data_IF_911907864161
#
_entry.id   IF_911907864161
#
_cell.length_a   1.000
_cell.length_b   1.000
_cell.length_c   1.000
_cell.angle_alpha   90.00
_cell.angle_beta   90.00
_cell.angle_gamma   90.00
#
_symmetry.space_group_name_H-M   'P 1'
#
loop_
_entity.id
_entity.type
_entity.pdbx_description
1 polymer ?
#
# COMPACT_ATOMS: atom_id res chain seq x y z
N UNK A 1 69.96 -27.97 -57.31
CA UNK A 1 69.34 -27.03 -57.94
C UNK A 1 67.68 -26.85 -57.76
N UNK A 2 67.05 -27.71 -57.92
CA UNK A 2 65.51 -28.25 -57.62
C UNK A 2 65.21 -27.20 -56.47
N UNK A 3 65.90 -27.17 -55.10
CA UNK A 3 65.34 -27.33 -53.78
C UNK A 3 65.54 -25.84 -53.69
N UNK A 4 66.59 -25.11 -54.05
CA UNK A 4 67.15 -24.21 -53.77
C UNK A 4 65.61 -22.99 -54.35
N UNK A 5 65.66 -23.23 -55.74
CA UNK A 5 64.34 -23.01 -56.59
C UNK A 5 62.81 -22.88 -55.64
N UNK A 6 62.88 -24.27 -55.16
CA UNK A 6 61.52 -24.45 -54.66
C UNK A 6 61.56 -23.34 -53.61
N UNK A 7 62.45 -23.37 -52.82
CA UNK A 7 62.61 -22.52 -51.20
C UNK A 7 62.74 -21.06 -52.01
N UNK A 8 63.00 -20.19 -53.11
CA UNK A 8 63.24 -19.14 -53.48
C UNK A 8 60.98 -18.97 -53.72
N UNK A 9 61.15 -19.87 -54.57
CA UNK A 9 59.19 -19.95 -54.63
C UNK A 9 58.96 -19.51 -53.10
N UNK A 10 58.74 -20.06 -52.48
CA UNK A 10 58.56 -20.20 -50.94
C UNK A 10 58.17 -19.08 -50.19
N UNK A 11 59.55 -18.47 -50.08
CA UNK A 11 60.34 -17.41 -49.26
C UNK A 11 59.24 -15.97 -50.63
N UNK A 12 59.19 -16.31 -51.70
CA UNK A 12 58.45 -15.12 -52.29
C UNK A 12 56.87 -15.16 -52.12
N UNK A 13 56.11 -16.17 -51.64
CA UNK A 13 54.81 -16.25 -51.15
C UNK A 13 54.71 -15.75 -49.43
N UNK A 14 55.74 -16.71 -49.04
CA UNK A 14 55.77 -15.74 -47.23
C UNK A 14 55.71 -14.29 -47.53
N UNK A 15 56.48 -13.87 -48.29
CA UNK A 15 56.77 -12.24 -48.20
C UNK A 15 55.58 -11.90 -48.77
N UNK A 16 55.08 -12.42 -49.76
CA UNK A 16 53.61 -11.52 -50.32
C UNK A 16 52.70 -11.37 -49.27
N UNK A 17 52.43 -12.44 -48.84
CA UNK A 17 51.25 -13.32 -47.21
C UNK A 17 51.66 -12.12 -46.19
N UNK A 18 53.15 -11.54 -45.42
CA UNK A 18 53.43 -10.87 -44.54
C UNK A 18 52.96 -9.07 -44.95
N UNK A 19 53.02 -9.11 -46.31
CA UNK A 19 53.12 -8.17 -46.92
C UNK A 19 51.12 -7.07 -46.59
N UNK A 20 50.35 -8.65 -47.42
CA UNK A 20 48.95 -8.41 -46.88
C UNK A 20 48.45 -8.65 -45.44
N UNK A 21 48.87 -9.10 -44.72
CA UNK A 21 48.85 -9.09 -43.27
C UNK A 21 49.05 -7.66 -42.60
N UNK A 22 50.37 -6.66 -43.14
CA UNK A 22 50.66 -5.92 -42.65
C UNK A 22 49.50 -4.46 -43.20
N UNK A 23 49.05 -5.00 -44.67
CA UNK A 23 48.08 -3.85 -45.15
C UNK A 23 47.38 -4.34 -44.23
N UNK A 24 46.58 -5.48 -43.82
CA UNK A 24 44.74 -5.68 -43.31
C UNK A 24 45.66 -5.55 -41.66
N UNK A 25 46.47 -4.97 -41.13
CA UNK A 25 46.59 -4.05 -39.87
C UNK A 25 46.35 -2.62 -39.56
N UNK A 26 47.20 -1.94 -41.13
CA UNK A 26 46.80 -0.74 -41.29
C UNK A 26 45.88 -0.76 -41.82
N UNK A 27 44.96 -0.59 -42.64
CA UNK A 27 43.64 -0.80 -42.56
C UNK A 27 42.52 -0.85 -41.27
N UNK A 28 42.89 -1.91 -40.14
CA UNK A 28 42.26 -2.12 -39.08
C UNK A 28 42.21 -0.86 -37.80
N UNK A 29 43.57 -0.33 -38.57
CA UNK A 29 43.92 0.63 -37.57
C UNK A 29 43.12 2.02 -38.02
N UNK A 30 43.22 1.99 -38.80
CA UNK A 30 42.32 3.30 -39.67
C UNK A 30 40.52 2.88 -39.19
N UNK A 31 40.21 1.98 -39.58
CA UNK A 31 38.60 1.68 -38.92
C UNK A 31 38.68 1.77 -37.59
N UNK A 32 39.37 1.24 -36.78
CA UNK A 32 39.48 1.65 -35.37
C UNK A 32 39.79 3.63 -35.35
N UNK A 33 40.58 3.47 -35.66
CA UNK A 33 40.35 5.39 -35.65
C UNK A 33 39.21 6.20 -35.72
N UNK A 34 38.81 5.61 -36.82
CA UNK A 34 37.32 6.38 -37.55
C UNK A 34 36.39 5.87 -36.33
N UNK A 35 36.15 4.56 -35.90
CA UNK A 35 35.50 4.23 -34.90
C UNK A 35 35.52 5.15 -33.50
N UNK A 36 36.48 5.22 -33.14
CA UNK A 36 36.76 6.09 -32.19
C UNK A 36 36.17 7.39 -32.00
N UNK A 37 36.84 7.84 -32.90
CA UNK A 37 36.49 9.28 -33.72
C UNK A 37 34.77 9.79 -33.73
N UNK A 38 34.27 8.18 -34.66
CA UNK A 38 32.60 8.80 -34.37
C UNK A 38 31.75 8.45 -33.12
N UNK A 39 32.86 7.49 -32.37
CA UNK A 39 32.10 7.55 -30.95
C UNK A 39 31.71 8.82 -29.80
N UNK A 40 33.17 9.01 -30.41
CA UNK A 40 33.42 10.85 -29.71
C UNK A 40 32.46 12.03 -30.42
N UNK A 41 32.12 12.10 -31.29
CA UNK A 41 31.10 12.81 -32.00
C UNK A 41 30.18 12.47 -31.88
N UNK A 42 29.56 11.20 -31.53
CA UNK A 42 28.27 11.27 -31.14
C UNK A 42 28.04 11.02 -29.77
N UNK A 43 29.14 11.20 -28.88
CA UNK A 43 28.95 11.16 -27.52
C UNK A 43 28.80 12.69 -27.07
N UNK A 44 29.44 13.68 -27.94
CA UNK A 44 29.09 14.95 -28.03
C UNK A 44 27.54 15.40 -28.40
N UNK A 45 27.02 14.56 -29.40
CA UNK A 45 26.08 14.94 -30.31
C UNK A 45 24.87 14.43 -29.08
N UNK A 46 25.03 13.38 -28.36
CA UNK A 46 24.27 12.91 -27.34
C UNK A 46 24.58 13.77 -25.96
N UNK A 47 25.04 14.57 -25.76
CA UNK A 47 25.48 15.47 -24.72
C UNK A 47 24.61 16.72 -24.89
N UNK A 48 24.81 17.36 -26.04
CA UNK A 48 24.22 18.47 -26.85
C UNK A 48 22.74 18.23 -26.80
N UNK A 49 21.99 16.79 -27.47
CA UNK A 49 20.75 16.35 -27.19
C UNK A 49 20.35 16.45 -25.90
N UNK A 50 21.00 16.02 -24.94
CA UNK A 50 20.59 16.28 -23.51
C UNK A 50 20.91 17.57 -22.90
N UNK A 51 21.40 19.01 -23.50
CA UNK A 51 20.91 19.98 -22.65
C UNK A 51 20.16 20.74 -23.13
N UNK A 52 19.50 20.72 -24.77
CA UNK A 52 18.78 20.53 -25.52
C UNK A 52 17.37 20.04 -24.73
N UNK A 53 17.26 18.76 -24.43
CA UNK A 53 15.87 18.62 -23.76
C UNK A 53 15.65 18.66 -22.28
N UNK A 54 16.18 19.85 -21.81
CA UNK A 54 16.35 20.58 -20.77
C UNK A 54 16.79 19.70 -19.16
N UNK A 55 17.06 18.04 -19.43
CA UNK A 55 18.12 17.36 -19.22
C UNK A 55 19.49 18.09 -18.84
N UNK A 56 19.90 19.06 -17.63
CA UNK A 56 21.09 19.91 -18.16
C UNK A 56 21.85 19.14 -17.11
N UNK A 57 21.44 17.66 -16.42
CA UNK A 57 22.31 16.66 -15.52
C UNK A 57 22.94 16.38 -16.22
N UNK A 58 24.26 16.36 -16.80
CA UNK A 58 25.74 15.41 -17.41
C UNK A 58 25.67 14.52 -16.29
N UNK A 59 24.85 13.69 -16.35
CA UNK A 59 25.04 12.66 -15.26
C UNK A 59 26.56 12.22 -15.24
N UNK A 60 27.26 12.14 -14.43
CA UNK A 60 28.86 11.84 -14.96
C UNK A 60 28.67 10.10 -14.24
N UNK A 61 29.42 9.54 -14.94
CA UNK A 61 29.83 7.97 -15.11
C UNK A 61 29.54 7.88 -13.55
N UNK A 62 30.03 8.31 -12.79
CA UNK A 62 30.36 8.21 -11.61
C UNK A 62 29.10 8.17 -10.49
N UNK A 63 27.97 9.34 -10.75
CA UNK A 63 26.96 9.64 -10.10
C UNK A 63 25.94 8.34 -10.52
N UNK A 64 25.80 7.62 -11.29
CA UNK A 64 25.04 6.69 -11.52
C UNK A 64 24.98 5.79 -10.56
N UNK A 65 25.93 5.28 -9.72
CA UNK A 65 25.78 4.74 -8.57
C UNK A 65 25.20 4.75 -7.63
N UNK A 66 25.27 6.85 -7.18
CA UNK A 66 24.49 7.09 -6.38
C UNK A 66 23.25 7.28 -6.83
N UNK A 67 22.61 7.63 -7.74
CA UNK A 67 21.46 7.77 -8.21
C UNK A 67 20.53 6.12 -8.28
N UNK A 68 21.71 4.96 -8.31
CA UNK A 68 20.68 4.09 -8.65
C UNK A 68 20.80 3.40 -7.06
N UNK A 69 21.54 3.67 -6.46
CA UNK A 69 21.84 3.20 -4.12
C UNK A 69 20.43 4.07 -4.17
N UNK A 70 20.15 5.48 -4.39
CA UNK A 70 18.91 6.37 -3.40
C UNK A 70 17.98 5.56 -3.96
N UNK A 71 17.61 5.48 -5.46
CA UNK A 71 16.32 4.34 -5.95
C UNK A 71 16.24 3.08 -4.80
N UNK A 72 16.98 2.33 -5.10
CA UNK A 72 17.35 1.15 -4.18
C UNK A 72 16.60 1.58 -2.88
N UNK A 73 17.41 2.51 -1.91
CA UNK A 73 16.87 2.73 -0.95
C UNK A 73 15.32 3.03 -0.92
N UNK A 74 14.67 4.09 -1.79
CA UNK A 74 13.49 4.37 -1.99
C UNK A 74 12.85 3.13 -2.10
N UNK A 75 13.13 2.16 -3.02
CA UNK A 75 12.38 0.85 -2.69
C UNK A 75 12.69 -0.25 -2.14
N UNK A 76 13.48 0.13 -1.22
CA UNK A 76 13.58 -0.95 0.17
C UNK A 76 12.50 -0.37 1.14
N UNK A 77 12.65 1.26 1.29
CA UNK A 77 11.78 1.78 2.16
C UNK A 77 10.09 1.43 2.09
N UNK A 78 9.57 1.22 0.55
CA UNK A 78 8.28 0.98 -0.17
C UNK A 78 7.95 -0.44 0.52
N UNK A 79 9.03 -1.50 0.36
CA UNK A 79 9.22 -2.78 0.81
C UNK A 79 9.10 -3.27 2.09
N UNK A 80 9.75 -2.29 3.00
CA UNK A 80 9.53 -1.98 4.23
C UNK A 80 8.05 -2.10 5.06
N UNK A 81 7.54 -0.84 4.45
CA UNK A 81 6.47 -0.63 4.59
C UNK A 81 5.60 -1.68 4.57
N UNK A 82 5.01 -2.20 3.25
CA UNK A 82 4.60 -3.24 2.99
C UNK A 82 4.33 -4.31 3.56
N UNK A 83 5.91 -4.85 4.37
CA UNK A 83 6.27 -5.97 4.86
C UNK A 83 5.30 -5.95 6.27
N UNK A 84 5.76 -4.66 6.93
CA UNK A 84 5.24 -4.24 8.34
C UNK A 84 4.08 -4.16 8.21
N UNK A 85 2.98 -3.69 7.41
CA UNK A 85 1.46 -3.94 6.96
C UNK A 85 1.22 -5.49 7.16
N UNK A 86 1.67 -6.27 6.58
CA UNK A 86 1.44 -7.74 6.41
C UNK A 86 1.77 -8.05 7.81
N UNK A 87 2.96 -8.18 8.26
CA UNK A 87 3.33 -8.56 9.90
C UNK A 87 1.97 -7.89 10.95
N UNK A 88 1.71 -6.83 10.65
CA UNK A 88 0.55 -6.16 11.39
C UNK A 88 -0.69 -6.79 10.89
N UNK A 89 -0.73 -7.27 10.05
CA UNK A 89 -2.33 -8.42 9.49
C UNK A 89 -2.36 -9.40 9.70
N UNK A 90 -1.21 -10.05 10.35
CA UNK A 90 -0.82 -11.52 10.69
C UNK A 90 -0.50 -11.54 12.41
N UNK A 91 -0.28 -10.39 12.69
CA UNK A 91 -0.04 -10.55 14.38
C UNK A 91 -1.85 -10.13 14.55
N UNK A 92 -2.70 -9.07 13.76
CA UNK A 92 -4.06 -8.54 14.19
C UNK A 92 -4.93 -9.98 13.92
N UNK A 93 -4.80 -10.72 12.99
CA UNK A 93 -5.43 -12.26 12.60
C UNK A 93 -5.15 -13.14 13.76
N UNK A 94 -3.69 -13.35 14.26
CA UNK A 94 -3.75 -13.75 15.36
C UNK A 94 -3.79 -13.55 16.52
N UNK A 95 -3.94 -12.64 16.65
CA UNK A 95 -4.95 -11.70 18.12
C UNK A 95 -6.53 -12.04 18.19
N UNK A 96 -7.05 -11.88 17.04
CA UNK A 96 -8.40 -11.97 16.68
C UNK A 96 -8.51 -13.60 16.82
N UNK A 97 -7.92 -14.61 15.75
CA UNK A 97 -7.67 -16.02 16.14
C UNK A 97 -8.00 -16.37 17.76
N UNK A 98 -7.28 -16.09 18.89
CA UNK A 98 -7.30 -15.96 19.69
C UNK A 98 -8.49 -16.22 21.00
N UNK A 99 -8.78 -14.31 20.53
CA UNK A 99 -9.98 -14.15 21.61
C UNK A 99 -11.31 -14.84 20.71
N UNK A 100 -11.04 -15.09 19.49
CA UNK A 100 -12.44 -15.92 18.71
C UNK A 100 -12.76 -17.53 19.84
N UNK A 101 -10.80 -17.95 20.02
CA UNK A 101 -10.98 -19.44 20.82
C UNK A 101 -11.09 -19.01 22.19
N UNK A 102 -10.74 -18.10 22.73
CA UNK A 102 -11.28 -17.50 23.73
C UNK A 102 -12.70 -17.49 24.70
N UNK A 103 -13.60 -16.71 23.17
CA UNK A 103 -14.78 -16.65 23.30
C UNK A 103 -16.01 -17.93 23.15
N UNK A 104 -15.27 -18.75 22.15
CA UNK A 104 -15.50 -20.34 22.22
C UNK A 104 -15.46 -21.56 23.41
N UNK A 105 -14.48 -20.67 23.95
CA UNK A 105 -13.87 -21.43 25.49
C UNK A 105 -14.92 -21.27 26.21
N UNK A 106 -15.21 -20.27 26.50
CA UNK A 106 -16.38 -19.20 27.11
C UNK A 106 -17.73 -19.43 27.08
N UNK A 107 -18.19 -20.02 26.16
CA UNK A 107 -19.49 -19.95 25.22
C UNK A 107 -19.79 -21.41 25.04
N UNK A 108 -19.11 -22.17 25.77
CA UNK A 108 -19.24 -24.19 25.93
C UNK A 108 -20.62 -24.69 24.21
N UNK A 109 -20.17 -25.29 24.10
CA UNK A 109 -20.79 -26.11 23.07
C UNK A 109 -21.58 -25.99 21.94
N UNK A 110 -21.00 -26.65 20.38
CA UNK A 110 -21.89 -27.18 19.79
C UNK A 110 -20.95 -27.54 18.38
N UNK A 111 -20.82 -28.97 18.12
CA UNK A 111 -20.47 -29.72 16.81
C UNK A 111 -19.48 -29.17 15.55
N UNK A 112 -18.46 -30.03 15.46
CA UNK A 112 -18.37 -30.50 14.34
C UNK A 112 -19.22 -30.37 13.13
N UNK A 113 -18.95 -29.97 11.35
CA UNK A 113 -19.12 -30.40 10.14
C UNK A 113 -18.32 -29.63 9.43
N UNK A 114 -17.95 -30.81 8.52
CA UNK A 114 -17.33 -30.61 7.21
C UNK A 114 -18.29 -29.39 5.84
N UNK A 115 -17.64 -28.22 5.39
CA UNK A 115 -18.49 -27.62 4.34
C UNK A 115 -17.39 -26.28 4.20
N UNK A 116 -16.18 -26.12 4.13
CA UNK A 116 -15.36 -24.94 4.57
C UNK A 116 -15.15 -23.96 3.09
N UNK A 117 -15.64 -24.39 2.31
CA UNK A 117 -16.01 -23.55 0.72
C UNK A 117 -17.26 -22.68 0.78
N UNK A 118 -17.92 -23.52 1.05
CA UNK A 118 -19.65 -22.70 0.41
C UNK A 118 -20.25 -21.74 1.31
N UNK A 119 -19.79 -21.75 2.42
CA UNK A 119 -20.26 -21.21 3.57
C UNK A 119 -19.63 -19.32 4.27
N UNK A 120 -18.55 -19.26 3.06
CA UNK A 120 -17.89 -17.90 3.71
C UNK A 120 -18.78 -16.65 2.84
N UNK A 121 -19.32 -17.12 1.81
CA UNK A 121 -20.08 -16.03 0.77
C UNK A 121 -21.61 -15.66 1.69
N UNK A 122 -22.26 -16.87 2.31
CA UNK A 122 -23.48 -17.04 2.79
C UNK A 122 -23.36 -16.26 4.38
N UNK A 123 -22.02 -16.47 5.37
CA UNK A 123 -22.07 -16.14 6.56
C UNK A 123 -21.50 -14.98 6.18
N UNK A 124 -21.22 -13.81 5.01
CA UNK A 124 -20.50 -12.61 5.36
C UNK A 124 -22.28 -11.86 5.18
N UNK A 125 -23.37 -12.91 4.50
CA UNK A 125 -24.28 -11.93 3.92
C UNK A 125 -24.83 -11.94 5.27
N UNK A 126 -25.17 -12.85 5.83
CA UNK A 126 -25.95 -13.41 7.31
C UNK A 126 -24.87 -12.31 8.49
N UNK A 127 -23.63 -12.50 8.63
CA UNK A 127 -23.20 -11.35 9.55
C UNK A 127 -23.67 -9.97 9.28
N UNK A 128 -23.66 -9.70 7.82
CA UNK A 128 -24.01 -8.13 7.69
C UNK A 128 -25.54 -7.88 7.72
N UNK A 129 -26.28 -9.01 8.01
CA UNK A 129 -27.82 -9.06 8.27
C UNK A 129 -27.91 -8.62 9.82
N UNK A 130 -27.32 -9.66 10.35
CA UNK A 130 -27.18 -9.97 11.84
C UNK A 130 -26.76 -8.88 12.83
N UNK A 131 -25.84 -8.17 12.43
CA UNK A 131 -24.92 -7.27 12.76
C UNK A 131 -25.91 -5.64 12.29
N UNK A 132 -26.82 -5.75 11.43
CA UNK A 132 -27.74 -4.72 10.97
C UNK A 132 -28.74 -5.09 12.04
N UNK A 133 -29.07 -6.04 11.93
CA UNK A 133 -30.52 -6.78 13.26
C UNK A 133 -29.75 -6.23 14.61
N UNK A 134 -28.63 -6.66 14.67
CA UNK A 134 -28.26 -6.17 16.19
C UNK A 134 -27.54 -4.37 16.44
N UNK A 135 -27.46 -4.08 15.37
CA UNK A 135 -27.30 -2.26 15.26
C UNK A 135 -28.41 -1.70 15.33
N UNK A 136 -29.46 -2.48 14.95
CA UNK A 136 -31.00 -2.19 14.72
C UNK A 136 -31.56 -1.99 16.52
N UNK A 137 -31.66 -3.22 17.10
CA UNK A 137 -32.16 -3.48 18.03
C UNK A 137 -31.07 -2.46 19.37
N UNK A 138 -29.77 -2.14 19.01
CA UNK A 138 -29.30 -1.28 19.96
C UNK A 138 -29.54 0.17 20.04
N UNK A 139 -29.97 0.45 18.80
CA UNK A 139 -30.24 1.78 18.63
C UNK A 139 -31.78 2.12 19.04
N UNK A 140 -32.89 0.88 18.95
CA UNK A 140 -34.06 0.80 19.34
C UNK A 140 -34.14 0.69 21.03
N UNK A 141 -33.46 -0.23 21.66
CA UNK A 141 -32.85 0.35 23.25
C UNK A 141 -32.22 1.93 23.36
N UNK A 142 -31.65 2.34 22.64
CA UNK A 142 -31.33 3.27 22.73
C UNK A 142 -31.97 4.68 22.63
N UNK A 143 -33.26 4.32 22.06
CA UNK A 143 -33.99 5.44 21.31
C UNK A 143 -35.37 5.24 22.41
N UNK A 144 -35.61 4.12 23.10
CA UNK A 144 -36.91 3.85 24.23
C UNK A 144 -36.27 4.38 25.27
N UNK A 145 -34.70 4.13 25.30
CA UNK A 145 -33.76 4.80 26.97
C UNK A 145 -34.02 6.09 26.51
N UNK A 146 -34.08 6.84 25.32
CA UNK A 146 -33.85 8.51 25.19
C UNK A 146 -35.31 9.28 25.26
N UNK A 147 -36.40 8.13 25.05
CA UNK A 147 -37.97 8.51 25.10
C UNK A 147 -37.83 8.77 26.95
N UNK A 148 -37.63 7.94 27.12
CA UNK A 148 -38.01 7.54 28.93
C UNK A 148 -37.22 8.58 29.76
N UNK A 149 -36.19 9.52 29.56
CA UNK A 149 -35.41 10.34 30.11
C UNK A 149 -35.14 11.60 29.50
N UNK A 150 -36.35 12.15 28.98
CA UNK A 150 -36.38 13.78 28.59
C UNK A 150 -37.17 14.33 29.79
N UNK A 151 -36.38 15.59 29.47
CA UNK A 151 -37.11 17.06 30.69
C UNK A 151 -38.84 16.79 30.27
N UNK A 152 -39.21 17.69 30.84
CA UNK A 152 -40.67 18.30 30.52
C UNK A 152 -40.73 18.89 28.97
N UNK A 153 -40.31 18.91 29.04
CA UNK A 153 -40.52 20.01 27.65
C UNK A 153 -40.69 19.26 26.02
N UNK A 154 -39.98 17.66 26.28
CA UNK A 154 -40.14 16.86 25.56
C UNK A 154 -39.32 16.70 24.44
N UNK A 155 -38.17 17.74 24.42
CA UNK A 155 -37.25 17.67 23.60
C UNK A 155 -35.88 17.74 23.99
N UNK A 156 -35.64 17.75 25.34
CA UNK A 156 -34.12 17.99 26.07
C UNK A 156 -33.72 17.23 26.61
N UNK A 157 -32.87 16.52 26.84
CA UNK A 157 -32.57 15.18 27.77
C UNK A 157 -31.96 15.57 28.97
N UNK A 158 -32.14 14.47 30.11
CA UNK A 158 -31.94 15.01 31.22
C UNK A 158 -30.64 15.11 31.48
N UNK A 159 -30.15 15.47 32.43
CA UNK A 159 -28.71 15.45 33.03
C UNK A 159 -28.18 13.70 33.04
N UNK A 160 -27.14 13.55 32.69
CA UNK A 160 -26.28 12.08 33.12
C UNK A 160 -26.46 11.81 34.84
N UNK A 161 -25.99 13.02 35.64
CA UNK A 161 -26.67 12.60 37.16
C UNK A 161 -27.96 12.52 37.14
N UNK A 162 -29.16 13.09 36.24
CA UNK A 162 -30.59 13.04 37.20
C UNK A 162 -30.88 11.89 36.47
N UNK A 163 -30.17 11.12 35.03
CA UNK A 163 -30.80 9.71 34.58
C UNK A 163 -30.02 8.98 35.20
N UNK A 164 -29.02 8.88 35.89
CA UNK A 164 -28.08 8.06 36.60
C UNK A 164 -28.91 7.93 38.00
N UNK A 165 -29.44 8.71 39.01
CA UNK A 165 -30.59 9.03 39.99
C UNK A 165 -32.12 8.07 39.46
N UNK A 166 -32.52 8.45 38.25
CA UNK A 166 -33.56 7.46 37.68
C UNK A 166 -33.73 5.99 37.22
N UNK A 167 -32.77 5.96 36.83
CA UNK A 167 -32.36 4.38 36.08
C UNK A 167 -31.52 4.02 36.60
N UNK A 168 -30.74 4.21 37.65
CA UNK A 168 -29.99 2.95 38.56
C UNK A 168 -28.67 2.46 37.39
N UNK A 169 -28.60 3.73 36.01
CA UNK A 169 -27.95 3.27 35.36
C UNK A 169 -26.17 3.84 35.69
N UNK A 170 -25.28 3.15 34.99
CA UNK A 170 -23.65 3.47 35.23
C UNK A 170 -23.50 4.74 34.53
N UNK A 171 -23.03 5.51 35.21
CA UNK A 171 -22.54 7.13 33.72
C UNK A 171 -22.13 7.05 32.48
N UNK A 172 -21.20 5.82 32.67
CA UNK A 172 -20.68 4.83 31.48
C UNK A 172 -21.72 4.35 30.55
N UNK A 173 -22.57 3.52 30.77
CA UNK A 173 -23.85 3.20 29.90
C UNK A 173 -24.71 4.13 29.57
N UNK A 174 -25.07 4.86 30.52
CA UNK A 174 -25.52 6.17 29.79
C UNK A 174 -24.67 6.91 28.45
N UNK A 175 -23.89 7.65 28.89
CA UNK A 175 -22.87 8.10 27.74
C UNK A 175 -22.89 7.34 26.69
N UNK A 176 -22.48 5.83 26.77
CA UNK A 176 -22.62 5.21 25.58
C UNK A 176 -23.80 5.31 24.62
N UNK A 177 -25.24 5.06 25.19
CA UNK A 177 -26.23 5.30 24.46
C UNK A 177 -26.02 6.71 23.56
N UNK A 178 -26.03 7.55 24.42
CA UNK A 178 -26.28 9.24 23.99
C UNK A 178 -24.89 9.60 23.06
N UNK A 179 -23.88 8.52 22.71
CA UNK A 179 -22.75 8.46 21.87
C UNK A 179 -23.37 8.17 20.31
N UNK A 180 -23.81 7.12 20.59
CA UNK A 180 -24.74 6.39 19.84
C UNK A 180 -25.68 6.92 18.87
N UNK A 181 -26.50 7.78 19.84
CA UNK A 181 -27.65 8.69 19.05
C UNK A 181 -27.19 9.84 18.82
N UNK A 182 -26.34 10.64 18.99
CA UNK A 182 -24.90 11.62 18.29
C UNK A 182 -24.61 11.35 17.33
N UNK A 183 -23.48 10.29 17.16
CA UNK A 183 -23.02 9.64 15.65
C UNK A 183 -24.05 9.77 14.72
N UNK A 184 -25.24 9.14 15.12
CA UNK A 184 -26.49 8.85 13.99
C UNK A 184 -27.52 10.01 13.92
N UNK A 185 -27.09 11.73 14.47
CA UNK A 185 -27.42 12.59 14.10
C UNK A 185 -28.62 12.55 14.78
N UNK A 186 -28.92 12.28 15.71
CA UNK A 186 -30.72 11.90 16.33
C UNK A 186 -30.61 13.13 17.73
N UNK A 187 -29.22 13.27 18.50
CA UNK A 187 -29.33 13.93 19.41
C UNK A 187 -28.35 15.50 19.17
N UNK A 188 -28.25 16.69 19.51
CA UNK A 188 -27.72 17.58 19.06
C UNK A 188 -26.90 18.07 20.27
N UNK A 189 -25.72 18.40 20.52
CA UNK A 189 -25.33 19.70 21.59
C UNK A 189 -25.64 21.01 21.37
N UNK A 190 -26.94 21.66 21.90
CA UNK A 190 -27.06 22.92 21.62
C UNK A 190 -26.79 23.46 23.00
N UNK A 191 -24.91 24.59 23.26
CA UNK A 191 -24.71 25.16 24.15
C UNK A 191 -24.06 23.82 25.31
N UNK A 192 -24.77 23.68 25.92
CA UNK A 192 -24.26 22.57 27.41
C UNK A 192 -25.48 21.80 27.42
N UNK A 193 -26.25 21.37 26.39
CA UNK A 193 -27.35 20.60 26.79
C UNK A 193 -27.39 19.51 25.44
N UNK A 194 -28.15 18.25 25.59
CA UNK A 194 -28.53 17.45 24.85
C UNK A 194 -29.66 17.68 24.46
N UNK A 195 -30.42 17.84 23.28
CA UNK A 195 -31.85 18.01 22.68
C UNK A 195 -32.02 16.75 21.46
N UNK A 196 -33.30 16.62 21.19
CA UNK A 196 -33.56 15.57 20.52
C UNK A 196 -33.26 16.47 18.93
N UNK A 197 -32.71 16.03 17.78
CA UNK A 197 -32.96 16.91 16.38
C UNK A 197 -34.09 16.73 16.00
N UNK A 198 -35.35 17.05 16.13
CA UNK A 198 -36.65 16.81 15.84
C UNK A 198 -36.81 17.89 14.81
N UNK A 199 -35.90 19.02 14.12
CA UNK A 199 -35.86 20.09 13.29
C UNK A 199 -35.74 19.73 11.88
N UNK A 200 -35.02 18.55 11.52
CA UNK A 200 -34.83 18.06 10.41
C UNK A 200 -36.23 16.87 9.50
N UNK A 201 -37.19 16.64 10.65
CA UNK A 201 -38.14 15.87 9.94
C UNK A 201 -39.66 16.74 9.26
N UNK A 202 -39.24 17.88 8.91
CA UNK A 202 -40.42 18.62 8.68
C UNK A 202 -40.44 19.65 7.39
N UNK A 203 -39.17 19.26 6.35
CA UNK A 203 -38.77 19.65 5.53
C UNK A 203 -39.02 18.77 4.15
#
# INVERSE_FOLDING_TARGET
MKEIENIKVENKKLFNQRDKYLQSLRDLRFELGNLIETTAVNNNRFKAANVLNGTSVVIARDDYFNIMFVYSLLLLSVCLDIFLAMVFCIIQNAYNKFYEKRLLFLGGVTECGKSRLKQKIRSRRLISSLEAERASKSVEESLEFVTSNLEEDKCTIKSITKINKDTNLSHYRIRKYLAGLMERGLIIKKKQRLILNVDDALK
#
